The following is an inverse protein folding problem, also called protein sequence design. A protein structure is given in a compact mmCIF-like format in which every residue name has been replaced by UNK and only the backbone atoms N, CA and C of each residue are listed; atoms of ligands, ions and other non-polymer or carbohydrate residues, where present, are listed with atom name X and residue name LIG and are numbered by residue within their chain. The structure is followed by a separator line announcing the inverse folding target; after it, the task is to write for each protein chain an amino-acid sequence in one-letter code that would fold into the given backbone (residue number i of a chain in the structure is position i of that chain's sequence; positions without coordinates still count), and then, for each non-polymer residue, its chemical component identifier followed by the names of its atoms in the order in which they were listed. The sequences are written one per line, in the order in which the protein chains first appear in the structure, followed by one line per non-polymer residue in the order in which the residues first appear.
data_IF_864391927179
#
_entry.id   IF_864391927179
#
_cell.length_a   1.000
_cell.length_b   1.000
_cell.length_c   1.000
_cell.angle_alpha   90.00
_cell.angle_beta   90.00
_cell.angle_gamma   90.00
#
_symmetry.space_group_name_H-M   'P 1'
#
loop_
_entity.id
_entity.type
_entity.pdbx_description
1 polymer ?
#
# COMPACT_ATOMS: atom_id res chain seq x y z
N UNK A 1 6.43 4.20 -17.60
CA UNK A 1 5.78 3.22 -17.13
C UNK A 1 6.66 2.68 -15.82
N UNK A 2 6.37 2.56 -14.48
CA UNK A 2 7.19 2.30 -13.55
C UNK A 2 7.25 0.65 -13.19
N UNK A 3 8.11 0.32 -12.49
CA UNK A 3 8.43 -1.07 -11.72
C UNK A 3 8.39 -1.14 -10.21
N UNK A 4 7.14 -2.46 -9.68
CA UNK A 4 7.50 -2.36 -8.10
C UNK A 4 7.43 -4.09 -7.78
N UNK A 5 8.53 -4.15 -7.20
CA UNK A 5 8.91 -5.48 -6.29
C UNK A 5 8.23 -5.28 -5.13
N UNK A 6 7.21 -6.29 -4.76
CA UNK A 6 6.84 -6.68 -3.90
C UNK A 6 7.46 -7.89 -3.29
N UNK A 7 8.37 -7.58 -2.05
CA UNK A 7 9.26 -8.80 -1.57
C UNK A 7 8.48 -9.94 -0.81
N UNK A 8 7.58 -9.75 0.04
CA UNK A 8 6.80 -10.63 0.18
C UNK A 8 5.92 -11.35 -0.53
N UNK A 9 5.65 -11.27 -1.78
CA UNK A 9 5.35 -11.69 -3.44
C UNK A 9 5.88 -12.26 -4.29
N UNK A 10 6.94 -12.15 -3.96
CA UNK A 10 8.45 -11.89 -4.78
C UNK A 10 7.58 -11.92 -6.31
N UNK A 11 7.09 -10.61 -6.71
CA UNK A 11 6.25 -10.33 -8.19
C UNK A 11 6.76 -9.02 -8.63
N UNK A 12 6.81 -8.72 -9.07
CA UNK A 12 7.05 -7.16 -9.87
C UNK A 12 5.76 -7.23 -10.71
N UNK A 13 5.72 -6.17 -10.41
CA UNK A 13 4.32 -5.18 -11.50
C UNK A 13 4.61 -4.33 -12.15
N UNK A 14 3.79 -3.68 -12.99
CA UNK A 14 4.05 -2.36 -14.09
C UNK A 14 2.65 -1.44 -13.28
N UNK A 15 3.82 -0.19 -13.05
CA UNK A 15 2.73 0.97 -12.81
C UNK A 15 2.34 2.05 -13.60
N UNK A 16 1.70 2.90 -13.59
CA UNK A 16 1.80 4.40 -13.82
C UNK A 16 2.43 4.84 -12.84
N UNK A 17 3.40 6.65 -13.28
CA UNK A 17 3.36 7.30 -11.79
C UNK A 17 2.52 7.64 -11.43
N UNK A 18 2.01 8.56 -10.56
CA UNK A 18 0.82 8.49 -9.71
C UNK A 18 -0.48 7.47 -9.69
N UNK A 19 0.31 6.14 -10.02
CA UNK A 19 -1.08 5.18 -9.77
C UNK A 19 -1.22 5.24 -8.11
N UNK A 20 -2.46 4.73 -7.57
CA UNK A 20 -2.42 4.19 -6.76
C UNK A 20 -2.42 2.75 -6.21
N UNK A 21 -1.03 2.95 -5.12
CA UNK A 21 -0.36 1.24 -5.14
C UNK A 21 -1.62 0.09 -4.49
N UNK A 22 -2.37 0.19 -3.75
CA UNK A 22 -3.63 -0.65 -3.52
C UNK A 22 -4.62 -1.03 -4.82
N UNK A 23 -4.81 0.02 -5.47
CA UNK A 23 -5.59 -0.24 -6.66
C UNK A 23 -4.51 -1.17 -7.94
N UNK A 24 -3.21 -0.76 -7.91
CA UNK A 24 -2.92 -1.35 -8.66
C UNK A 24 -1.88 -3.13 -8.08
N UNK A 25 -2.07 -3.06 -6.91
CA UNK A 25 -2.32 -4.55 -6.26
C UNK A 25 -3.01 -5.34 -6.80
N UNK A 26 -4.05 -4.65 -6.43
CA UNK A 26 -5.94 -5.24 -6.71
C UNK A 26 -5.99 -5.51 -8.31
N UNK A 27 -5.79 -4.95 -8.92
CA UNK A 27 -5.87 -5.11 -10.47
C UNK A 27 -4.81 -6.29 -11.11
N UNK A 28 -3.59 -6.38 -10.60
CA UNK A 28 -2.90 -7.70 -10.86
C UNK A 28 -3.06 -8.62 -9.74
N UNK A 29 -4.01 -8.74 -8.92
CA UNK A 29 -4.14 -9.86 -8.61
C UNK A 29 -3.26 -10.34 -7.15
N UNK A 30 -2.87 -9.35 -6.53
CA UNK A 30 -1.52 -9.39 -5.61
C UNK A 30 -2.74 -8.76 -4.36
N UNK A 31 -3.04 -9.99 -3.25
CA UNK A 31 -3.81 -9.71 -2.13
C UNK A 31 -2.42 -8.61 -1.16
N UNK A 32 -2.57 -7.49 -0.94
CA UNK A 32 -1.78 -7.06 0.10
C UNK A 32 -2.48 -6.93 1.86
N UNK A 33 -3.69 -7.82 1.38
CA UNK A 33 -4.89 -7.23 3.60
C UNK A 33 -4.36 -8.91 3.71
N UNK A 34 -4.32 -8.37 5.04
CA UNK A 34 -3.53 -9.80 6.11
C UNK A 34 -5.05 -10.14 6.49
N UNK A 35 -5.23 -11.57 6.19
CA UNK A 35 -6.07 -12.66 7.19
C UNK A 35 -7.78 -12.05 6.68
N UNK A 36 -8.61 -11.93 7.73
CA UNK A 36 -10.01 -11.31 7.89
C UNK A 36 -9.98 -10.00 6.79
N UNK A 37 -9.20 -9.37 6.41
CA UNK A 37 -9.27 -7.96 5.68
C UNK A 37 -8.98 -8.36 4.23
N UNK A 38 -9.11 -9.22 3.54
CA UNK A 38 -9.40 -9.78 2.62
C UNK A 38 -10.71 -9.51 1.78
N UNK A 39 -11.82 -9.45 3.24
CA UNK A 39 -13.07 -9.12 2.79
C UNK A 39 -13.94 -7.78 3.60
N UNK A 40 -12.92 -7.79 4.92
CA UNK A 40 -13.40 -6.43 5.72
C UNK A 40 -12.41 -5.25 5.40
N UNK A 41 -11.83 -4.91 4.17
CA UNK A 41 -11.32 -3.79 4.40
C UNK A 41 -12.28 -2.76 3.99
N UNK A 42 -11.63 -1.34 4.40
CA UNK A 42 -12.21 -0.30 4.14
C UNK A 42 -12.36 0.20 2.44
N UNK A 43 -12.06 -0.68 1.93
CA UNK A 43 -11.61 -0.45 0.45
C UNK A 43 -11.41 1.00 -0.05
N UNK A 44 -10.40 1.23 0.42
CA UNK A 44 -9.51 2.54 0.01
C UNK A 44 -9.91 4.02 1.12
N UNK A 45 -10.79 4.11 1.97
CA UNK A 45 -11.38 5.15 2.67
C UNK A 45 -10.35 5.56 3.59
N UNK A 46 -8.84 5.24 3.71
CA UNK A 46 -8.40 5.14 5.00
C UNK A 46 -8.68 5.02 6.21
N UNK A 47 -9.68 4.14 6.45
CA UNK A 47 -10.13 3.60 7.73
C UNK A 47 -9.48 2.98 8.62
N UNK A 48 -9.16 1.31 8.11
CA UNK A 48 -9.14 0.19 8.66
C UNK A 48 -7.50 -0.15 8.54
N UNK A 49 -6.53 0.62 7.91
CA UNK A 49 -5.18 1.00 8.24
C UNK A 49 -4.40 -0.72 7.52
N UNK A 50 -6.02 -1.67 7.20
CA UNK A 50 -5.41 -3.37 6.85
C UNK A 50 -4.56 -3.22 5.18
N UNK A 51 -4.99 -2.15 4.26
CA UNK A 51 -4.02 -2.15 3.42
C UNK A 51 -2.06 -1.57 3.63
N UNK A 52 -1.85 -1.17 4.53
CA UNK A 52 -0.68 -0.73 4.79
C UNK A 52 0.57 -1.50 4.14
N UNK A 53 1.16 -1.30 3.76
CA UNK A 53 2.76 -1.67 3.17
C UNK A 53 4.00 -1.34 3.77
N UNK A 54 5.16 -1.66 3.96
CA UNK A 54 6.36 -1.25 4.03
C UNK A 54 6.76 -0.96 3.05
N UNK A 55 7.56 0.72 2.92
CA UNK A 55 8.46 0.37 1.92
C UNK A 55 9.97 0.98 2.26
N UNK A 56 10.43 -0.41 1.56
CA UNK A 56 12.06 -1.37 1.49
C UNK A 56 12.87 0.14 1.20
N UNK A 57 12.41 0.33 -0.59
CA UNK A 57 13.73 0.53 -1.19
C UNK A 57 12.64 2.00 -1.82
N UNK A 58 13.40 2.96 -2.07
CA UNK A 58 12.79 4.18 -3.36
C UNK A 58 12.05 5.30 -2.53
N UNK A 59 12.04 6.36 -3.40
CA UNK A 59 11.31 7.56 -2.91
C UNK A 59 9.88 7.62 -2.89
N UNK A 60 9.38 8.41 -1.46
CA UNK A 60 8.17 8.89 -1.30
C UNK A 60 8.14 9.76 -0.64
N UNK A 61 6.84 10.55 -1.31
CA UNK A 61 5.93 11.90 -1.17
C UNK A 61 5.76 11.57 0.80
N UNK A 62 5.73 12.70 1.41
CA UNK A 62 5.37 13.08 2.31
C UNK A 62 3.70 12.05 3.01
N UNK A 63 3.46 11.65 4.05
CA UNK A 63 2.22 11.31 4.19
C UNK A 63 1.38 12.55 3.79
N UNK A 64 0.20 12.07 3.36
CA UNK A 64 -0.81 13.16 3.51
C UNK A 64 -1.73 13.22 5.14
N UNK A 65 -2.64 13.70 5.20
CA UNK A 65 -3.20 14.26 6.44
C UNK A 65 -3.57 12.81 6.96
N UNK A 66 -4.30 11.94 6.36
CA UNK A 66 -5.12 10.82 6.85
C UNK A 66 -4.16 10.09 7.40
N UNK A 67 -2.94 9.62 6.22
CA UNK A 67 -2.11 8.67 6.71
C UNK A 67 -1.22 9.09 8.36
N UNK A 68 -0.95 10.55 7.81
CA UNK A 68 -0.49 11.28 9.34
C UNK A 68 -1.43 10.89 10.47
N UNK A 69 -3.05 11.25 10.56
CA UNK A 69 -3.26 10.72 11.66
C UNK A 69 -3.74 8.70 12.27
N UNK A 70 -3.80 8.55 10.83
CA UNK A 70 -4.19 7.05 11.44
C UNK A 70 -2.50 6.17 11.18
N UNK A 71 -1.40 6.46 10.99
CA UNK A 71 -0.24 5.84 11.01
C UNK A 71 1.25 6.64 12.22
N UNK A 72 0.30 7.62 12.72
CA UNK A 72 1.43 8.20 13.68
C UNK A 72 1.93 7.64 14.67
N UNK A 73 1.21 6.36 15.15
CA UNK A 73 2.57 5.66 15.76
C UNK A 73 3.34 4.43 15.06
N UNK A 74 3.47 4.73 13.83
CA UNK A 74 3.99 3.69 13.15
C UNK A 74 5.40 4.31 12.06
N UNK A 75 6.26 3.39 11.85
CA UNK A 75 7.48 4.00 11.00
C UNK A 75 7.67 4.89 9.75
N UNK A 76 7.66 6.11 9.49
CA UNK A 76 7.58 7.13 8.46
C UNK A 76 7.15 6.11 7.29
N UNK A 77 8.08 5.18 7.07
CA UNK A 77 7.89 3.98 5.49
C UNK A 77 7.12 3.38 5.35
N UNK A 78 6.24 3.26 6.67
CA UNK A 78 4.70 2.33 6.39
C UNK A 78 3.74 3.65 5.83
N UNK A 79 3.30 2.73 4.75
CA UNK A 79 1.91 4.02 3.66
C UNK A 79 0.72 2.65 4.37
#
# INVERSE_FOLDING_TARGET
MLEIYFENKKRKIKVQEGENLREAAIRHKLSIYPHIFKILNCRGRGLCTSCAVEIVSGDIAPRNEIEQEKLKKKKPNIR
#
